data_IF_045816019307
#
_entry.id   IF_045816019307
#
_cell.length_a   1.000
_cell.length_b   1.000
_cell.length_c   1.000
_cell.angle_alpha   90.00
_cell.angle_beta   90.00
_cell.angle_gamma   90.00
#
_symmetry.space_group_name_H-M   'P 1'
#
loop_
_entity.id
_entity.type
_entity.pdbx_description
1 polymer ?
#
# COMPACT_ATOMS: atom_id res chain seq x y z
N UNK A 1 4.90 -36.79 -32.15
CA UNK A 1 5.30 -36.02 -30.50
C UNK A 1 5.22 -34.54 -30.76
N UNK A 2 4.68 -34.05 -30.58
CA UNK A 2 4.28 -32.52 -31.29
C UNK A 2 5.81 -31.66 -30.06
N UNK A 3 6.30 -31.29 -30.47
CA UNK A 3 7.43 -31.06 -30.19
C UNK A 3 7.35 -29.28 -29.94
N UNK A 4 6.62 -29.08 -28.68
CA UNK A 4 6.21 -27.98 -28.11
C UNK A 4 7.27 -27.20 -27.27
N UNK A 5 7.42 -25.41 -26.95
CA UNK A 5 7.99 -25.20 -26.05
C UNK A 5 7.24 -24.34 -25.22
N UNK A 6 7.93 -24.67 -24.16
CA UNK A 6 7.15 -24.33 -22.80
C UNK A 6 6.57 -22.73 -22.41
N UNK A 7 5.95 -22.28 -22.73
CA UNK A 7 5.31 -20.46 -22.80
C UNK A 7 6.20 -20.00 -21.52
N UNK A 8 6.57 -20.54 -20.30
CA UNK A 8 6.99 -19.62 -19.54
C UNK A 8 8.68 -19.68 -19.86
N UNK A 9 9.18 -21.00 -20.22
CA UNK A 9 10.86 -21.00 -20.38
C UNK A 9 11.40 -21.27 -21.20
N UNK A 10 10.93 -21.68 -22.21
CA UNK A 10 11.46 -21.85 -23.58
C UNK A 10 12.03 -23.48 -23.98
N UNK A 11 12.24 -24.05 -22.84
CA UNK A 11 12.00 -25.91 -22.68
C UNK A 11 11.01 -26.64 -23.63
N UNK A 12 12.08 -27.54 -24.29
CA UNK A 12 11.10 -28.69 -25.32
C UNK A 12 10.27 -29.33 -24.08
N UNK A 13 9.06 -29.34 -24.29
CA UNK A 13 7.79 -30.45 -23.49
C UNK A 13 6.74 -29.86 -24.66
N UNK A 14 5.95 -31.43 -24.04
CA UNK A 14 4.60 -31.93 -24.40
C UNK A 14 3.25 -31.24 -23.86
N UNK A 15 3.34 -30.28 -23.13
CA UNK A 15 2.26 -29.56 -22.76
C UNK A 15 2.50 -28.12 -23.01
N UNK A 16 1.88 -26.93 -22.34
CA UNK A 16 1.79 -25.71 -22.67
C UNK A 16 3.24 -25.14 -21.59
N UNK A 17 3.13 -25.39 -20.15
CA UNK A 17 4.00 -25.59 -19.36
C UNK A 17 4.44 -26.91 -18.84
N UNK A 18 6.29 -26.64 -19.27
CA UNK A 18 6.61 -27.75 -18.57
C UNK A 18 6.44 -28.12 -17.30
N UNK A 19 6.68 -29.39 -16.71
CA UNK A 19 6.51 -30.24 -15.63
C UNK A 19 7.08 -28.92 -14.48
N UNK A 20 8.90 -28.53 -14.26
CA UNK A 20 9.16 -27.47 -13.90
C UNK A 20 8.48 -26.54 -13.63
N UNK A 21 8.10 -25.40 -14.79
CA UNK A 21 7.50 -24.55 -14.42
C UNK A 21 5.80 -24.45 -13.88
N UNK A 22 4.87 -25.63 -14.34
CA UNK A 22 3.85 -26.04 -13.37
C UNK A 22 4.30 -26.52 -11.85
N UNK A 23 4.93 -26.88 -11.88
CA UNK A 23 5.55 -27.10 -10.29
C UNK A 23 5.62 -25.89 -9.53
N UNK A 24 6.82 -24.88 -10.56
CA UNK A 24 6.83 -23.49 -9.99
C UNK A 24 5.18 -22.67 -9.63
N UNK A 25 4.37 -23.04 -10.51
CA UNK A 25 3.11 -22.23 -10.48
C UNK A 25 2.38 -22.26 -9.09
N UNK A 26 2.33 -24.09 -8.88
CA UNK A 26 2.01 -24.72 -7.76
C UNK A 26 2.66 -23.88 -6.75
N UNK A 27 3.69 -23.62 -6.46
CA UNK A 27 4.27 -23.24 -5.19
C UNK A 27 4.08 -21.81 -5.00
N UNK A 28 4.28 -21.20 -6.33
CA UNK A 28 2.88 -19.55 -6.34
C UNK A 28 1.81 -19.50 -5.44
N UNK A 29 0.90 -20.42 -6.03
CA UNK A 29 0.01 -20.66 -5.86
C UNK A 29 -0.75 -20.68 -4.20
N UNK A 30 0.34 -21.60 -3.79
CA UNK A 30 0.36 -21.93 -2.26
C UNK A 30 0.96 -20.69 -1.93
N UNK A 31 2.12 -19.80 -2.20
CA UNK A 31 2.42 -18.58 -1.47
C UNK A 31 1.46 -17.80 -1.23
N UNK A 32 0.51 -17.41 -2.46
CA UNK A 32 -0.49 -16.65 -2.77
C UNK A 32 -1.15 -17.33 -2.05
N UNK A 33 -1.96 -17.86 -1.39
CA UNK A 33 -2.96 -18.60 -0.55
C UNK A 33 -2.10 -17.98 1.15
N UNK A 34 -0.79 -17.93 1.37
CA UNK A 34 -0.89 -17.96 2.46
C UNK A 34 -0.69 -15.73 2.32
N UNK A 35 0.12 -15.57 1.48
CA UNK A 35 0.03 -14.10 1.13
C UNK A 35 -1.65 -13.43 1.41
N UNK A 36 -2.90 -14.04 0.62
CA UNK A 36 -4.38 -13.93 0.88
C UNK A 36 -4.80 -13.72 2.31
N UNK A 37 -4.26 -14.69 3.05
CA UNK A 37 -4.39 -14.72 4.97
C UNK A 37 -3.91 -13.38 5.44
N UNK A 38 -2.32 -13.14 5.19
CA UNK A 38 -1.68 -12.04 5.56
C UNK A 38 -1.98 -10.61 5.12
N UNK A 39 -2.60 -10.31 4.18
CA UNK A 39 -3.12 -9.39 3.87
C UNK A 39 -4.52 -9.36 4.23
N UNK A 40 -5.40 -10.22 4.46
CA UNK A 40 -6.24 -9.84 5.26
C UNK A 40 -6.48 -9.28 6.44
N UNK A 41 -5.15 -10.29 7.46
CA UNK A 41 -4.88 -9.76 8.63
C UNK A 41 -4.54 -8.54 8.88
N UNK A 42 -3.73 -7.93 7.68
CA UNK A 42 -3.01 -6.92 8.09
C UNK A 42 -4.00 -5.35 7.85
N UNK A 43 -5.31 -5.68 6.54
CA UNK A 43 -6.57 -4.93 6.53
C UNK A 43 -7.26 -5.01 7.75
N UNK A 44 -7.58 -6.35 8.30
CA UNK A 44 -8.26 -6.36 9.50
C UNK A 44 -7.64 -5.85 10.73
N UNK A 45 -6.14 -5.59 10.87
CA UNK A 45 -5.39 -4.88 12.14
C UNK A 45 -5.79 -3.31 11.89
N UNK A 46 -5.44 -2.93 11.14
CA UNK A 46 -6.15 -1.36 10.19
C UNK A 46 -7.82 -1.46 10.37
N UNK A 47 -8.58 -1.92 10.53
CA UNK A 47 -10.10 -1.84 10.54
C UNK A 47 -10.25 -2.51 13.10
N UNK A 48 -9.24 -2.75 13.51
CA UNK A 48 -9.28 -3.03 15.05
C UNK A 48 -8.66 -1.76 15.30
N UNK A 49 -7.66 -1.36 14.92
CA UNK A 49 -6.82 0.27 15.30
C UNK A 49 -7.87 1.40 14.77
N UNK A 50 -9.10 1.29 14.18
CA UNK A 50 -9.47 2.40 14.05
C UNK A 50 -11.21 2.03 15.29
N UNK A 51 -10.86 1.01 16.04
CA UNK A 51 -11.91 1.19 17.13
C UNK A 51 -11.86 1.82 18.29
N UNK A 52 -13.04 2.24 19.25
CA UNK A 52 -12.96 2.81 20.24
C UNK A 52 -12.25 2.53 21.52
N UNK A 53 -12.01 1.73 21.86
CA UNK A 53 -11.67 0.62 22.90
C UNK A 53 -10.10 0.53 23.61
N UNK A 54 -8.79 0.84 22.55
CA UNK A 54 -7.69 0.28 23.38
C UNK A 54 -6.84 1.20 22.61
N UNK A 55 -6.42 2.67 22.40
CA UNK A 55 -5.40 3.46 22.22
C UNK A 55 -4.63 3.82 23.51
N UNK A 56 -3.98 3.13 24.52
CA UNK A 56 -3.29 3.63 25.59
C UNK A 56 -2.33 2.63 25.47
N UNK A 57 -0.87 3.32 24.39
CA UNK A 57 0.73 3.22 25.03
C UNK A 57 0.98 3.49 23.73
N UNK A 58 2.52 4.39 23.34
CA UNK A 58 3.29 4.98 22.60
C UNK A 58 3.51 4.37 21.24
N UNK A 59 3.76 5.73 20.33
CA UNK A 59 4.80 6.49 20.50
C UNK A 59 5.78 6.18 19.60
N UNK A 60 6.19 7.28 18.30
CA UNK A 60 6.83 7.28 17.40
C UNK A 60 6.15 6.66 16.30
N UNK A 61 6.06 7.32 15.00
CA UNK A 61 5.20 6.90 13.72
C UNK A 61 3.81 6.42 13.36
N UNK A 62 2.90 7.14 13.22
CA UNK A 62 1.40 6.87 12.96
C UNK A 62 1.70 6.79 11.34
N UNK A 63 1.84 5.68 10.26
CA UNK A 63 1.73 5.51 8.78
C UNK A 63 -0.18 5.57 8.82
N UNK A 64 -0.20 6.08 8.00
CA UNK A 64 -1.87 6.12 7.55
C UNK A 64 -2.57 5.23 7.37
N UNK A 65 -3.33 5.18 8.65
CA UNK A 65 -4.48 4.37 8.45
C UNK A 65 -5.55 3.38 7.34
N UNK A 66 -4.57 3.28 6.13
CA UNK A 66 -4.97 3.04 4.68
C UNK A 66 -3.61 2.12 4.50
N UNK A 67 -3.30 0.85 4.44
CA UNK A 67 -2.83 0.51 3.63
C UNK A 67 -2.64 0.26 2.31
N UNK A 68 -3.01 1.36 1.24
CA UNK A 68 -3.15 1.70 -0.28
C UNK A 68 -2.96 0.50 -0.70
N UNK A 69 -1.18 0.38 -0.65
CA UNK A 69 -0.39 -0.81 -1.25
C UNK A 69 -1.28 -1.93 -0.68
N UNK A 70 -1.76 -2.78 0.37
CA UNK A 70 -2.16 -3.63 0.70
C UNK A 70 -3.58 -3.62 0.52
N UNK A 71 -4.64 -2.90 0.14
CA UNK A 71 -5.43 -3.40 -0.22
C UNK A 71 -5.45 -3.42 -1.92
N UNK A 72 -4.41 -2.44 -2.48
CA UNK A 72 -4.54 -2.83 -3.84
C UNK A 72 -3.84 -4.48 -4.50
N UNK A 73 -2.54 -4.58 -4.00
CA UNK A 73 -2.18 -5.81 -3.40
C UNK A 73 -3.36 -6.66 -3.67
N UNK A 74 -4.06 -6.75 -2.31
CA UNK A 74 -4.66 -7.54 -2.06
C UNK A 74 -6.38 -7.98 -3.29
N UNK A 75 -6.65 -6.91 -3.77
CA UNK A 75 -7.23 -6.84 -5.09
C UNK A 75 -7.26 -7.44 -5.76
N UNK A 76 -5.58 -7.08 -6.35
CA UNK A 76 -4.81 -7.48 -7.52
C UNK A 76 -4.45 -9.09 -7.31
N UNK A 77 -4.56 -9.73 -6.22
CA UNK A 77 -4.75 -11.12 -6.55
C UNK A 77 -5.42 -11.76 -6.38
N UNK A 78 -6.80 -11.32 -5.59
CA UNK A 78 -7.90 -11.95 -6.05
C UNK A 78 -8.61 -11.90 -6.98
N UNK A 79 -8.78 -10.71 -7.60
CA UNK A 79 -8.53 -10.89 -8.81
C UNK A 79 -8.11 -11.81 -10.33
N UNK A 80 -6.60 -11.88 -9.73
CA UNK A 80 -6.03 -12.68 -10.57
C UNK A 80 -6.55 -14.17 -10.31
N UNK A 81 -6.67 -14.62 -9.01
CA UNK A 81 -6.88 -15.92 -8.84
C UNK A 81 -8.06 -16.35 -9.46
N UNK A 82 -9.39 -15.76 -9.01
CA UNK A 82 -10.45 -16.03 -9.60
C UNK A 82 -10.68 -16.09 -11.13
N UNK A 83 -10.21 -15.23 -11.58
CA UNK A 83 -10.24 -15.70 -13.05
C UNK A 83 -9.52 -16.36 -13.33
N UNK A 84 -8.38 -16.79 -13.06
CA UNK A 84 -7.92 -18.31 -13.71
C UNK A 84 -8.55 -19.21 -12.54
N UNK A 85 -9.13 -19.17 -11.75
CA UNK A 85 -9.93 -20.46 -11.18
C UNK A 85 -10.86 -20.76 -12.38
N UNK A 86 -11.87 -19.61 -12.72
CA UNK A 86 -13.08 -19.43 -13.45
C UNK A 86 -12.72 -19.78 -15.29
N UNK A 87 -11.12 -19.43 -15.60
CA UNK A 87 -10.78 -20.15 -16.85
C UNK A 87 -10.70 -21.84 -16.78
N UNK A 88 -9.72 -22.13 -15.49
CA UNK A 88 -10.18 -23.19 -15.48
C UNK A 88 -11.43 -23.97 -15.47
N UNK A 89 -12.24 -24.13 -15.16
CA UNK A 89 -13.92 -24.48 -14.42
C UNK A 89 -14.38 -24.49 -16.09
N UNK A 90 -14.40 -23.32 -16.63
CA UNK A 90 -14.85 -23.42 -17.75
C UNK A 90 -14.69 -24.21 -19.10
N UNK A 91 -13.18 -24.29 -18.79
CA UNK A 91 -12.33 -25.19 -20.12
C UNK A 91 -12.27 -26.54 -19.50
N UNK A 92 -12.30 -26.73 -18.09
CA UNK A 92 -12.44 -28.71 -17.79
C UNK A 92 -13.78 -28.88 -17.31
N UNK A 93 -14.60 -27.83 -17.79
CA UNK A 93 -16.20 -28.54 -16.95
C UNK A 93 -15.97 -29.07 -15.73
N UNK A 94 -15.73 -28.49 -14.66
CA UNK A 94 -15.31 -28.50 -13.05
C UNK A 94 -16.10 -27.32 -12.67
N UNK A 95 -17.14 -27.66 -11.80
CA UNK A 95 -17.68 -26.86 -11.13
C UNK A 95 -16.78 -25.78 -9.91
N UNK A 96 -17.43 -24.69 -9.76
CA UNK A 96 -16.76 -23.73 -9.16
C UNK A 96 -16.52 -24.20 -7.96
N UNK A 97 -15.19 -24.22 -6.83
CA UNK A 97 -15.13 -24.16 -5.54
C UNK A 97 -16.10 -23.34 -4.46
N UNK A 98 -16.50 -24.08 -3.37
CA UNK A 98 -17.53 -23.10 -2.65
C UNK A 98 -16.08 -23.24 -1.57
N UNK A 99 -15.41 -21.73 -2.07
CA UNK A 99 -14.34 -21.22 -1.31
C UNK A 99 -14.59 -19.82 -0.82
N UNK A 100 -14.55 -19.98 0.22
CA UNK A 100 -14.98 -18.43 1.50
C UNK A 100 -13.83 -17.43 1.76
N UNK A 101 -13.01 -17.38 0.80
CA UNK A 101 -12.20 -16.02 0.29
C UNK A 101 -10.88 -16.40 -0.29
N UNK A 102 -10.01 -15.52 -1.13
CA UNK A 102 -9.31 -15.48 -1.76
C UNK A 102 -8.03 -16.92 -1.44
N UNK A 103 -7.76 -16.93 0.02
CA UNK A 103 -7.15 -17.79 0.14
C UNK A 103 -7.28 -19.53 -0.61
N UNK A 104 -8.31 -19.89 -0.08
CA UNK A 104 -9.35 -20.70 -1.06
C UNK A 104 -9.44 -21.15 -1.88
N UNK A 105 -9.65 -19.80 -2.68
CA UNK A 105 -9.33 -20.20 -4.25
C UNK A 105 -8.09 -20.48 -4.82
N UNK A 106 -6.95 -19.80 -3.74
CA UNK A 106 -5.75 -19.85 -4.37
C UNK A 106 -5.34 -21.63 -4.65
N UNK A 107 -5.47 -22.03 -3.06
CA UNK A 107 -5.57 -23.62 -2.99
C UNK A 107 -6.17 -24.37 -3.37
N UNK A 108 -7.27 -24.40 -4.32
CA UNK A 108 -8.06 -25.03 -4.98
C UNK A 108 -7.92 -25.09 -6.64
N UNK A 109 -6.96 -23.81 -7.09
CA UNK A 109 -5.90 -23.49 -7.91
C UNK A 109 -4.79 -24.31 -8.38
N UNK A 110 -3.92 -24.04 -7.17
CA UNK A 110 -2.77 -24.93 -6.72
C UNK A 110 -3.11 -26.30 -6.69
N UNK A 111 -3.92 -26.69 -6.07
CA UNK A 111 -4.12 -27.94 -6.89
C UNK A 111 -4.79 -28.57 -8.19
N UNK A 112 -5.10 -27.53 -9.12
CA UNK A 112 -5.77 -27.58 -9.86
C UNK A 112 -4.18 -26.94 -11.38
N UNK A 113 -3.36 -26.90 -10.78
CA UNK A 113 -2.01 -26.62 -11.56
C UNK A 113 -1.88 -27.13 -12.81
N UNK A 114 -2.03 -28.40 -12.48
CA UNK A 114 -1.92 -29.41 -14.20
C UNK A 114 -2.77 -28.74 -14.91
N UNK A 115 -4.12 -28.43 -14.75
CA UNK A 115 -5.10 -27.66 -15.89
C UNK A 115 -4.86 -26.70 -16.48
N UNK A 116 -4.02 -25.96 -15.55
CA UNK A 116 -3.46 -24.41 -16.04
C UNK A 116 -2.44 -25.02 -17.31
N UNK A 117 -1.18 -25.93 -17.03
CA UNK A 117 -0.38 -26.62 -17.30
C UNK A 117 -0.39 -26.67 -18.71
N UNK A 118 -1.65 -27.03 -19.18
CA UNK A 118 -2.36 -28.09 -20.09
C UNK A 118 -3.57 -27.14 -21.29
N UNK A 119 -3.16 -26.10 -20.63
CA UNK A 119 -4.05 -24.92 -21.63
C UNK A 119 -3.62 -24.20 -22.38
N UNK A 120 -4.34 -23.27 -23.23
CA UNK A 120 -3.51 -22.62 -24.54
C UNK A 120 -2.82 -21.14 -23.23
N UNK A 121 -3.68 -20.60 -22.27
CA UNK A 121 -3.83 -19.81 -21.77
C UNK A 121 -2.37 -19.28 -20.87
N UNK A 122 -1.80 -20.96 -20.51
CA UNK A 122 -0.86 -21.36 -19.58
C UNK A 122 0.53 -20.44 -19.44
N UNK A 123 1.06 -19.85 -19.92
CA UNK A 123 1.98 -18.59 -20.23
C UNK A 123 1.64 -17.63 -19.63
N UNK A 124 0.25 -16.95 -19.83
CA UNK A 124 -0.17 -15.58 -19.32
C UNK A 124 -0.71 -15.81 -17.84
N UNK A 125 -1.47 -17.03 -18.00
CA UNK A 125 -1.69 -17.72 -16.19
C UNK A 125 -0.25 -17.62 -15.34
N UNK A 126 0.98 -17.77 -15.78
CA UNK A 126 1.79 -17.96 -15.10
C UNK A 126 2.51 -16.90 -14.82
N UNK A 127 2.63 -16.03 -15.96
CA UNK A 127 3.15 -14.70 -15.75
C UNK A 127 1.83 -13.63 -14.88
N UNK A 128 0.92 -13.37 -15.50
CA UNK A 128 0.08 -12.85 -13.91
C UNK A 128 -0.09 -13.45 -12.78
N UNK A 129 -0.22 -14.80 -12.40
CA UNK A 129 0.03 -14.93 -10.74
C UNK A 129 1.45 -15.00 -10.30
N UNK A 130 2.22 -15.19 -11.12
CA UNK A 130 3.96 -14.58 -10.40
C UNK A 130 3.73 -12.68 -10.30
N UNK A 131 3.14 -12.59 -11.07
CA UNK A 131 3.67 -10.96 -10.86
C UNK A 131 2.76 -10.46 -9.83
N UNK A 132 1.30 -11.15 -9.54
CA UNK A 132 0.16 -10.72 -8.21
C UNK A 132 1.48 -10.95 -7.06
N UNK A 133 1.46 -12.04 -6.63
CA UNK A 133 2.49 -12.74 -6.02
C UNK A 133 3.14 -12.23 -5.93
N UNK A 134 4.75 -11.53 -6.49
CA UNK A 134 5.48 -10.79 -6.90
C UNK A 134 5.22 -9.54 -5.83
N UNK A 135 3.97 -8.78 -6.14
CA UNK A 135 3.40 -7.67 -6.13
C UNK A 135 3.23 -7.49 -4.27
N UNK A 136 2.15 -8.72 -4.17
CA UNK A 136 1.67 -8.95 -2.70
C UNK A 136 2.74 -9.49 -1.83
N UNK A 137 3.68 -10.15 -2.54
CA UNK A 137 5.28 -11.00 -1.50
C UNK A 137 6.13 -8.98 -1.10
N UNK A 138 6.38 -7.68 -2.31
CA UNK A 138 6.64 -7.49 -1.67
C UNK A 138 5.90 -6.24 -0.33
N UNK A 139 4.59 -5.80 -0.47
CA UNK A 139 3.80 -5.14 0.47
C UNK A 139 4.03 -6.19 2.00
N UNK A 140 3.66 -7.66 2.15
CA UNK A 140 4.20 -8.47 3.35
C UNK A 140 5.36 -8.05 3.61
N UNK A 141 6.38 -8.61 2.63
CA UNK A 141 8.20 -8.58 2.97
C UNK A 141 8.53 -7.02 3.54
N UNK A 142 7.90 -6.38 3.44
CA UNK A 142 7.89 -4.90 3.92
C UNK A 142 9.31 -4.56 5.70
N UNK A 143 10.18 -4.83 5.38
CA UNK A 143 11.15 -5.06 6.46
C UNK A 143 10.64 -3.65 7.64
N UNK A 144 10.37 -3.95 9.04
CA UNK A 144 10.04 -3.44 10.29
C UNK A 144 11.33 -2.11 9.80
N UNK A 145 11.15 -1.08 10.04
CA UNK A 145 11.94 0.26 10.22
C UNK A 145 12.48 0.87 8.20
N UNK A 146 11.93 0.70 7.44
CA UNK A 146 12.24 1.51 6.81
C UNK A 146 10.85 2.81 6.10
N UNK A 147 11.19 3.94 6.66
CA UNK A 147 10.98 5.51 6.71
C UNK A 147 10.55 5.65 4.92
N UNK A 148 9.02 5.98 4.69
CA UNK A 148 8.92 6.69 3.34
C UNK A 148 9.38 8.49 3.30
N UNK A 149 10.14 8.76 2.40
CA UNK A 149 10.66 9.74 2.33
C UNK A 149 10.07 10.48 0.89
N UNK A 150 9.02 10.02 0.34
CA UNK A 150 8.22 11.07 -0.55
C UNK A 150 8.67 10.64 -1.94
N UNK A 151 8.15 10.79 -3.07
CA UNK A 151 8.29 10.79 -4.45
C UNK A 151 9.77 11.31 -5.16
N UNK A 152 10.31 10.93 -6.02
CA UNK A 152 11.62 10.92 -5.99
C UNK A 152 11.68 13.18 -6.33
N UNK A 153 10.96 13.58 -7.63
CA UNK A 153 10.72 14.69 -8.23
C UNK A 153 11.87 14.84 -8.91
N UNK A 154 13.05 14.11 -9.04
CA UNK A 154 14.20 14.76 -9.96
C UNK A 154 13.97 14.28 -11.46
N UNK A 155 14.30 15.38 -12.21
CA UNK A 155 14.69 15.13 -13.89
C UNK A 155 15.64 13.88 -14.57
N UNK A 156 14.95 13.14 -14.49
CA UNK A 156 16.11 11.93 -15.27
C UNK A 156 15.17 11.75 -16.53
N UNK A 157 16.28 11.46 -18.04
CA UNK A 157 15.85 11.23 -19.16
C UNK A 157 14.79 12.02 -19.97
N UNK A 158 15.04 13.29 -19.84
CA UNK A 158 14.00 14.24 -19.91
C UNK A 158 12.57 14.62 -19.67
N UNK A 159 12.50 13.67 -18.38
CA UNK A 159 11.21 13.55 -18.03
C UNK A 159 11.13 13.20 -16.57
N UNK A 160 10.14 13.92 -15.46
CA UNK A 160 10.00 14.22 -14.04
C UNK A 160 10.32 12.11 -13.53
N UNK A 161 11.15 12.06 -12.59
CA UNK A 161 10.94 10.76 -11.87
C UNK A 161 9.90 10.88 -10.53
N UNK A 162 8.92 9.62 -10.74
CA UNK A 162 7.54 9.86 -9.58
C UNK A 162 7.65 9.09 -8.91
N UNK A 163 8.88 7.88 -8.86
CA UNK A 163 9.29 7.00 -8.14
C UNK A 163 9.54 7.25 -6.74
N UNK A 164 8.30 6.16 -5.74
CA UNK A 164 8.34 6.35 -4.44
C UNK A 164 9.98 5.73 -3.76
N UNK A 165 10.28 6.66 -2.84
CA UNK A 165 11.68 6.35 -2.15
C UNK A 165 11.56 6.27 -0.47
N UNK A 166 12.30 5.32 0.03
CA UNK A 166 11.97 4.40 0.84
C UNK A 166 13.42 4.05 1.77
N UNK A 167 13.85 4.39 2.64
CA UNK A 167 15.03 4.29 3.16
C UNK A 167 14.84 3.49 4.71
N UNK A 168 16.10 2.88 5.43
CA UNK A 168 16.19 2.49 6.24
C UNK A 168 16.27 3.94 7.74
N UNK A 169 15.72 3.56 8.88
CA UNK A 169 15.49 4.54 9.59
C UNK A 169 16.97 4.77 10.43
N UNK A 170 17.19 6.13 10.16
CA UNK A 170 18.40 6.68 10.55
C UNK A 170 19.26 6.72 9.37
N UNK A 171 19.57 7.04 8.07
CA UNK A 171 19.56 6.29 6.71
C UNK A 171 19.64 8.55 6.63
N UNK A 172 20.97 9.01 6.39
CA UNK A 172 20.88 10.51 5.59
C UNK A 172 20.81 10.75 4.63
N UNK A 173 20.89 9.59 3.83
CA UNK A 173 20.75 9.55 2.57
C UNK A 173 19.90 8.48 1.62
N UNK A 174 19.35 8.98 0.74
CA UNK A 174 17.80 7.95 -0.09
C UNK A 174 18.74 7.88 -1.53
N UNK A 175 18.60 7.05 -2.17
CA UNK A 175 19.02 7.04 -3.74
C UNK A 175 17.48 6.53 -3.98
N UNK A 176 17.16 7.19 -5.22
CA UNK A 176 16.04 6.68 -5.87
C UNK A 176 16.28 5.24 -6.97
N UNK A 177 15.58 4.22 -6.71
CA UNK A 177 15.79 2.75 -7.10
C UNK A 177 15.37 2.95 -8.36
N UNK A 178 14.77 3.95 -9.18
CA UNK A 178 14.89 4.31 -10.66
C UNK A 178 15.62 4.78 -11.51
N UNK A 179 15.62 6.06 -11.16
CA UNK A 179 16.43 6.99 -11.65
C UNK A 179 18.24 6.88 -11.21
N UNK A 180 18.36 6.62 -9.47
CA UNK A 180 19.66 6.59 -9.53
C UNK A 180 19.93 7.57 -8.56
N UNK A 181 19.28 8.65 -8.56
CA UNK A 181 19.34 10.07 -7.90
C UNK A 181 19.13 10.00 -6.60
N UNK A 182 20.51 10.54 -6.26
CA UNK A 182 20.68 10.83 -4.13
C UNK A 182 20.14 12.13 -3.75
N UNK A 183 19.36 12.01 -2.43
CA UNK A 183 18.40 12.87 -2.30
C UNK A 183 18.42 12.77 -0.49
N UNK A 184 19.06 14.03 0.36
CA UNK A 184 18.85 13.93 1.58
C UNK A 184 17.44 13.49 2.27
N UNK A 185 17.63 12.70 3.25
CA UNK A 185 16.57 12.36 3.70
C UNK A 185 15.70 13.31 4.79
N UNK A 186 16.64 14.58 5.36
CA UNK A 186 16.15 15.49 6.27
C UNK A 186 15.98 16.65 5.10
N UNK A 187 16.40 17.18 4.32
CA UNK A 187 15.47 17.88 2.82
C UNK A 187 14.10 17.01 2.82
N UNK A 188 13.82 16.25 2.27
CA UNK A 188 13.06 15.81 1.96
C UNK A 188 12.10 15.71 2.97
N UNK A 189 12.32 15.13 4.32
CA UNK A 189 11.47 15.33 5.43
C UNK A 189 10.60 16.61 5.55
N UNK A 190 11.33 17.60 5.67
CA UNK A 190 11.10 19.24 5.74
C UNK A 190 10.13 19.69 4.22
N UNK A 191 10.90 19.24 3.24
CA UNK A 191 9.81 19.61 2.23
C UNK A 191 8.65 18.51 2.42
N UNK A 192 8.24 17.58 3.03
CA UNK A 192 6.98 16.71 3.02
C UNK A 192 6.18 17.49 3.78
N UNK A 193 7.05 18.30 4.85
CA UNK A 193 6.37 18.88 6.40
C UNK A 193 5.77 20.24 5.71
N UNK A 194 6.62 20.62 5.41
CA UNK A 194 6.25 22.42 4.21
C UNK A 194 4.82 21.88 3.38
N UNK A 195 4.96 20.52 2.93
CA UNK A 195 3.32 20.30 1.97
C UNK A 195 2.40 20.10 2.74
N UNK A 196 3.02 19.53 3.71
CA UNK A 196 1.45 19.29 4.81
C UNK A 196 0.80 20.13 5.49
N UNK A 197 1.74 21.40 5.79
CA UNK A 197 1.61 22.71 6.27
C UNK A 197 0.58 23.57 5.57
N UNK A 198 0.80 23.30 3.73
CA UNK A 198 -0.18 23.94 3.36
C UNK A 198 -1.69 23.18 3.12
N UNK A 199 -1.68 22.67 3.55
CA UNK A 199 -2.82 21.44 3.50
C UNK A 199 -4.34 21.98 4.02
N UNK A 200 -5.17 21.98 3.60
CA UNK A 200 -6.52 22.22 3.73
C UNK A 200 -7.54 21.18 4.42
N UNK A 201 -8.14 21.62 5.69
CA UNK A 201 -9.14 21.01 6.43
C UNK A 201 -10.00 21.37 7.26
N UNK A 202 -11.28 21.21 7.75
CA UNK A 202 -12.49 21.66 8.42
C UNK A 202 -11.65 21.69 9.31
N UNK A 203 -12.57 22.39 10.47
CA UNK A 203 -11.99 22.29 12.07
C UNK A 203 -12.29 20.89 13.02
N UNK A 204 -13.33 19.86 11.95
CA UNK A 204 -13.40 18.95 12.89
C UNK A 204 -12.39 17.64 11.96
N UNK A 205 -11.82 17.82 11.21
CA UNK A 205 -10.74 16.73 10.27
C UNK A 205 -9.81 17.76 10.91
N UNK A 206 -8.88 18.56 11.31
CA UNK A 206 -7.85 19.19 11.70
C UNK A 206 -8.02 18.66 13.32
N UNK A 207 -8.85 19.04 14.27
CA UNK A 207 -9.00 18.36 15.41
C UNK A 207 -8.45 17.21 15.47
N UNK A 208 -8.51 16.07 14.93
CA UNK A 208 -8.71 15.13 14.80
C UNK A 208 -6.89 14.31 14.42
N UNK A 209 -6.60 15.00 13.22
CA UNK A 209 -5.37 14.99 12.39
C UNK A 209 -4.25 15.82 13.30
N UNK A 210 -4.20 16.80 13.98
CA UNK A 210 -3.28 18.20 14.82
C UNK A 210 -2.62 16.82 15.91
N UNK A 211 -3.57 16.75 16.89
CA UNK A 211 -2.89 15.69 18.22
C UNK A 211 -1.93 15.12 17.88
N UNK A 212 -1.64 14.46 16.55
CA UNK A 212 -0.94 13.52 16.28
C UNK A 212 0.44 13.87 15.72
N UNK A 213 0.54 15.26 14.68
CA UNK A 213 1.55 15.84 14.55
C UNK A 213 2.34 16.44 15.10
N UNK A 214 1.48 16.87 16.49
CA UNK A 214 1.88 17.80 17.47
C UNK A 214 2.34 17.09 18.63
N UNK A 215 1.84 15.70 19.10
CA UNK A 215 1.78 15.43 20.13
C UNK A 215 0.83 15.92 21.22
N UNK A 216 -0.06 16.92 21.39
CA UNK A 216 -0.78 17.76 22.14
C UNK A 216 -2.35 17.90 21.67
N UNK A 217 -2.93 17.97 22.70
CA UNK A 217 -4.53 17.66 22.18
C UNK A 217 -4.62 19.17 21.35
N UNK A 218 -5.16 19.15 20.21
CA UNK A 218 -6.10 20.19 19.99
C UNK A 218 -7.44 19.95 19.65
N UNK A 219 -8.24 20.59 20.67
CA UNK A 219 -9.74 20.10 19.96
C UNK A 219 -10.18 21.36 19.00
N UNK A 220 -10.97 20.76 17.79
CA UNK A 220 -12.42 21.51 16.83
C UNK A 220 -12.71 22.77 17.96
N UNK A 221 -12.93 22.94 19.07
CA UNK A 221 -13.13 24.39 19.50
C UNK A 221 -11.83 25.17 19.76
N UNK A 222 -10.91 24.94 20.24
CA UNK A 222 -9.37 25.25 19.72
C UNK A 222 -9.06 26.17 18.51
N UNK A 223 -8.99 25.20 17.64
CA UNK A 223 -9.55 25.71 16.23
C UNK A 223 -10.95 26.80 15.87
N UNK A 224 -11.26 26.42 15.95
CA UNK A 224 -12.83 27.63 16.41
C UNK A 224 -12.23 29.13 17.10
N UNK A 225 -11.90 29.04 18.27
CA UNK A 225 -11.34 29.50 18.96
C UNK A 225 -10.22 30.55 18.48
N UNK A 226 -8.98 30.36 17.96
CA UNK A 226 -7.97 30.66 17.29
C UNK A 226 -8.86 31.57 15.68
N UNK A 227 -9.49 30.64 15.34
CA UNK A 227 -10.48 31.53 14.23
C UNK A 227 -11.00 33.01 14.43
N UNK A 228 -11.79 32.99 15.35
CA UNK A 228 -12.34 33.70 16.29
C UNK A 228 -11.53 34.81 17.30
N UNK A 229 -10.34 34.26 17.04
CA UNK A 229 -9.42 35.82 17.42
C UNK A 229 -8.45 35.88 16.39
N UNK A 230 -8.82 35.87 15.60
CA UNK A 230 -7.86 35.98 13.99
C UNK A 230 -6.66 35.66 13.98
N UNK A 231 -6.47 34.22 14.65
CA UNK A 231 -4.96 33.71 14.36
C UNK A 231 -4.62 32.62 12.96
N UNK A 232 -5.81 32.59 12.88
CA UNK A 232 -5.55 31.44 11.73
C UNK A 232 -7.42 32.16 10.85
N UNK A 233 -6.70 32.30 9.15
CA UNK A 233 -7.76 31.80 8.31
C UNK A 233 -8.81 31.51 7.80
N UNK A 234 -10.02 32.21 7.63
CA UNK A 234 -11.50 30.64 7.37
C UNK A 234 -11.07 31.23 5.88
N UNK A 235 -11.34 29.90 5.24
CA UNK A 235 -11.38 29.49 3.79
C UNK A 235 -12.60 29.00 3.34
N UNK A 236 -13.08 29.36 2.37
CA UNK A 236 -14.08 28.34 1.38
C UNK A 236 -13.84 27.39 0.83
N UNK A 237 -13.91 26.28 0.87
CA UNK A 237 -13.60 24.94 -0.46
C UNK A 237 -15.07 23.95 -0.47
N UNK A 238 -15.30 23.85 -1.73
CA UNK A 238 -16.66 22.80 -1.66
C UNK A 238 -17.95 23.53 -0.89
N UNK A 239 -18.22 24.18 0.08
CA UNK A 239 -18.94 24.85 0.15
C UNK A 239 -18.73 24.48 2.06
N UNK A 240 -17.14 24.09 2.44
CA UNK A 240 -17.41 24.01 4.00
C UNK A 240 -16.18 25.13 4.52
N UNK A 241 -16.23 25.87 5.26
CA UNK A 241 -15.19 25.99 5.80
C UNK A 241 -13.64 25.37 6.31
N UNK A 242 -12.89 25.81 5.73
CA UNK A 242 -11.64 25.03 5.76
C UNK A 242 -10.49 25.93 6.53
N UNK A 243 -9.72 25.43 6.79
CA UNK A 243 -8.47 26.31 7.81
C UNK A 243 -7.17 25.64 7.06
N UNK A 244 -6.04 26.29 6.92
CA UNK A 244 -4.47 25.61 6.58
C UNK A 244 -4.13 25.07 8.02
N UNK A 245 -3.57 23.57 7.66
CA UNK A 245 -2.66 23.16 8.74
C UNK A 245 -1.69 23.94 9.24
N UNK A 246 -0.88 24.21 8.80
CA UNK A 246 0.03 25.48 9.04
C UNK A 246 -0.17 26.21 10.38
N UNK A 247 -1.27 27.34 10.15
CA UNK A 247 -1.87 28.41 10.07
C UNK A 247 -2.30 27.71 12.01
N UNK A 248 -3.08 26.51 12.20
CA UNK A 248 -3.33 26.25 13.26
C UNK A 248 -2.14 25.72 13.85
N UNK A 249 -0.85 24.87 13.51
CA UNK A 249 0.04 24.25 14.55
C UNK A 249 0.58 25.82 14.86
N UNK A 250 0.59 26.71 14.11
CA UNK A 250 1.78 28.32 14.51
C UNK A 250 0.77 29.01 15.74
N UNK A 251 -0.67 28.77 15.44
CA UNK A 251 -1.82 29.50 16.27
C UNK A 251 -1.60 28.55 17.67
N UNK A 252 -1.18 27.31 17.76
CA UNK A 252 -1.59 26.64 18.88
C UNK A 252 0.00 26.70 19.77
N UNK A 253 0.59 26.14 19.28
CA UNK A 253 2.37 26.52 19.77
C UNK A 253 2.23 28.18 20.48
N UNK A 254 1.59 29.01 19.84
CA UNK A 254 2.06 30.58 19.93
C UNK A 254 1.10 29.96 21.67
N UNK A 255 -0.13 29.36 21.65
CA UNK A 255 -1.18 29.55 22.81
C UNK A 255 -0.47 29.01 24.01
N UNK A 256 0.05 28.13 23.42
CA UNK A 256 1.18 26.80 25.07
C UNK A 256 2.28 28.00 24.87
N UNK A 257 3.03 28.53 24.57
CA UNK A 257 4.07 29.14 25.35
C UNK A 257 3.36 30.50 25.73
N UNK A 258 2.15 30.46 25.52
CA UNK A 258 2.14 31.80 26.57
C UNK A 258 1.19 31.44 28.27
N UNK A 259 1.23 29.89 27.79
CA UNK A 259 0.73 29.32 29.12
C UNK A 259 1.80 28.59 29.68
N UNK A 260 2.97 28.26 29.62
CA UNK A 260 4.06 28.17 30.38
C UNK A 260 5.30 28.85 30.97
N UNK A 261 4.78 30.67 30.49
CA UNK A 261 5.49 31.97 30.80
C UNK A 261 4.43 32.15 31.90
#
# INVERSE_FOLDING_TARGET
MSNRQCAACSRETDMFLCWHCCRTLRDRLETAAWLATELDVTLARQDRMGGPGNMARRGAEMPLPLHLAASEAGWVLRNTVTAWARDVCETRDIEYPDAAGTADVARWLARNAVSIALSEGAGQAFEEIDAAVKSAQRVIDRPPGRLYVGPCGAESDGAQCHADIYVRMGSEEARCPVCGTAHSVEQRREELRAQVRELLGTAAELARLLPWIMGAPITRKRITYYANKGMISRREHRGETVFQIGEVIDAHIQCEGRRAA
#
